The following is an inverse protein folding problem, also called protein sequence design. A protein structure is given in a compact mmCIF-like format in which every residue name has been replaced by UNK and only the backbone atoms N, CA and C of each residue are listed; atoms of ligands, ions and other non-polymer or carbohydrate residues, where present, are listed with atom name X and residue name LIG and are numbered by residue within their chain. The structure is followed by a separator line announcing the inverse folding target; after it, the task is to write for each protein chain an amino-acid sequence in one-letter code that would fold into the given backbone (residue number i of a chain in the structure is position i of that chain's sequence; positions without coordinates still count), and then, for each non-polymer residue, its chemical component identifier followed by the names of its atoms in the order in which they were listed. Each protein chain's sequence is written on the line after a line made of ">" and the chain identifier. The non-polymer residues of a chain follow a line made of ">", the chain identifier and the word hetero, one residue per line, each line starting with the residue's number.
data_IF_609129416033
#
_entry.id   IF_609129416033
#
_cell.length_a   1.000
_cell.length_b   1.000
_cell.length_c   1.000
_cell.angle_alpha   90.00
_cell.angle_beta   90.00
_cell.angle_gamma   90.00
#
_symmetry.space_group_name_H-M   'P 1'
#
loop_
_entity.id
_entity.type
_entity.pdbx_description
1 polymer ?
#
# COMPACT_ATOMS: atom_id res chain seq x y z
N UNK A 1 -7.28 35.76 -42.23
CA UNK A 1 -5.89 36.20 -42.10
C UNK A 1 -5.51 34.85 -40.62
N UNK A 2 -5.59 35.75 -40.09
CA UNK A 2 -5.21 35.06 -38.37
C UNK A 2 -5.68 33.82 -37.94
N UNK A 3 -7.12 33.87 -37.97
CA UNK A 3 -8.00 32.95 -37.56
C UNK A 3 -7.44 31.51 -38.27
N UNK A 4 -7.55 31.24 -39.71
CA UNK A 4 -7.06 30.70 -40.84
C UNK A 4 -5.88 29.77 -40.55
N UNK A 5 -4.74 30.22 -40.09
CA UNK A 5 -3.30 30.44 -39.49
C UNK A 5 -3.77 29.43 -38.18
N UNK A 6 -4.28 30.00 -37.04
CA UNK A 6 -4.03 29.34 -35.92
C UNK A 6 -4.74 28.01 -36.50
N UNK A 7 -5.98 28.20 -36.92
CA UNK A 7 -6.76 26.46 -37.64
C UNK A 7 -5.81 25.57 -38.30
N UNK A 8 -4.61 26.01 -38.77
CA UNK A 8 -3.87 24.91 -39.45
C UNK A 8 -2.93 24.54 -39.17
N UNK A 9 -2.20 25.41 -37.73
CA UNK A 9 -1.24 25.12 -36.59
C UNK A 9 -2.11 24.14 -35.76
N UNK A 10 -3.21 24.29 -35.11
CA UNK A 10 -3.80 23.29 -33.96
C UNK A 10 -4.31 22.08 -34.82
N UNK A 11 -4.72 22.21 -36.18
CA UNK A 11 -4.66 20.68 -37.52
C UNK A 11 -3.20 20.00 -36.54
N UNK A 12 -2.61 20.71 -37.65
CA UNK A 12 -1.10 20.28 -37.25
C UNK A 12 -0.62 19.57 -36.51
N UNK A 13 -0.43 20.07 -35.39
CA UNK A 13 -0.56 19.94 -33.38
C UNK A 13 -1.10 18.08 -33.72
N UNK A 14 -2.74 18.91 -33.74
CA UNK A 14 -3.15 17.55 -33.35
C UNK A 14 -3.39 16.26 -34.19
N UNK A 15 -2.94 16.38 -35.46
CA UNK A 15 -2.05 14.91 -35.77
C UNK A 15 -0.84 14.29 -35.17
N UNK A 16 0.26 15.35 -35.15
CA UNK A 16 1.38 15.28 -34.41
C UNK A 16 1.13 14.41 -32.69
N UNK A 17 -0.03 15.14 -32.56
CA UNK A 17 -0.11 14.88 -30.82
C UNK A 17 -0.86 13.48 -31.20
N UNK A 18 -2.28 13.29 -31.68
CA UNK A 18 -2.59 11.61 -32.35
C UNK A 18 -1.26 10.50 -32.37
N UNK A 19 -0.58 10.95 -33.57
CA UNK A 19 0.20 9.70 -34.04
C UNK A 19 1.09 9.34 -33.37
N UNK A 20 1.90 10.35 -32.47
CA UNK A 20 2.71 9.90 -31.08
C UNK A 20 2.39 9.62 -29.91
N UNK A 21 0.58 9.78 -29.85
CA UNK A 21 0.19 9.47 -28.64
C UNK A 21 -0.51 8.08 -28.99
N UNK A 22 -0.55 7.59 -29.56
CA UNK A 22 -1.48 6.01 -30.23
C UNK A 22 0.24 5.55 -30.27
N UNK A 23 1.21 5.83 -30.87
CA UNK A 23 2.52 4.96 -31.00
C UNK A 23 3.23 5.08 -29.85
N UNK A 24 2.72 5.50 -28.86
CA UNK A 24 3.30 5.62 -27.78
C UNK A 24 2.38 4.95 -26.24
N UNK A 25 1.66 4.53 -26.45
CA UNK A 25 -0.32 4.03 -25.89
C UNK A 25 0.17 5.24 -24.91
N UNK A 26 0.05 7.07 -25.29
CA UNK A 26 0.13 7.97 -24.03
C UNK A 26 -1.34 8.25 -24.02
N UNK A 27 -1.71 7.82 -23.17
CA UNK A 27 -3.47 8.20 -23.00
C UNK A 27 -3.47 9.77 -22.68
N UNK A 28 -2.72 10.34 -22.05
CA UNK A 28 -2.38 11.93 -21.77
C UNK A 28 -1.85 12.43 -23.32
N UNK A 29 -1.36 12.01 -23.83
CA UNK A 29 -0.88 12.79 -25.62
C UNK A 29 -2.19 12.36 -26.44
N UNK A 30 -2.70 11.52 -26.16
CA UNK A 30 -3.97 11.20 -27.26
C UNK A 30 -5.40 12.39 -26.56
N UNK A 31 -5.73 12.74 -25.21
CA UNK A 31 -6.49 13.80 -24.93
C UNK A 31 -5.85 14.73 -24.95
N UNK A 32 -4.76 15.17 -25.34
CA UNK A 32 -4.28 16.47 -25.35
C UNK A 32 -4.40 16.80 -26.82
N UNK A 33 -3.89 15.45 -27.36
CA UNK A 33 -4.45 16.09 -29.34
C UNK A 33 -6.27 16.01 -29.55
N UNK A 34 -7.19 15.24 -28.80
CA UNK A 34 -8.56 15.25 -28.80
C UNK A 34 -8.78 16.85 -28.61
N UNK A 35 -8.00 17.72 -27.72
CA UNK A 35 -8.18 18.99 -26.91
C UNK A 35 -7.68 19.69 -28.21
N UNK A 36 -6.26 20.08 -28.48
CA UNK A 36 -6.33 20.52 -29.59
C UNK A 36 -7.04 20.54 -31.06
N UNK A 37 -7.94 19.24 -31.23
CA UNK A 37 -8.67 19.25 -32.08
C UNK A 37 -10.41 19.90 -32.01
N UNK A 38 -10.66 19.96 -30.46
CA UNK A 38 -11.79 20.88 -30.33
C UNK A 38 -11.43 22.34 -30.34
N UNK A 39 -10.25 22.72 -30.17
CA UNK A 39 -9.82 23.49 -30.73
C UNK A 39 -9.97 24.39 -31.88
N UNK A 40 -9.67 23.48 -33.13
CA UNK A 40 -9.59 23.43 -34.55
C UNK A 40 -11.16 23.64 -34.79
N UNK A 41 -12.12 22.47 -34.19
CA UNK A 41 -13.52 22.73 -34.56
C UNK A 41 -14.63 23.85 -34.34
N UNK A 42 -13.51 24.51 -32.93
CA UNK A 42 -14.20 25.68 -32.27
C UNK A 42 -14.03 26.97 -33.43
N UNK A 43 -13.14 26.98 -33.55
CA UNK A 43 -12.18 27.74 -34.66
C UNK A 43 -12.56 28.01 -35.63
N UNK A 44 -12.95 26.72 -36.68
CA UNK A 44 -13.73 26.60 -37.87
C UNK A 44 -15.23 27.00 -37.77
N UNK A 45 -16.19 26.26 -36.83
CA UNK A 45 -16.96 27.28 -36.32
C UNK A 45 -17.34 28.35 -36.48
N UNK A 46 -16.66 29.19 -36.03
CA UNK A 46 -16.73 30.46 -35.63
C UNK A 46 -16.67 31.01 -36.89
N UNK A 47 -15.81 30.88 -37.70
CA UNK A 47 -15.03 31.30 -38.48
C UNK A 47 -16.73 30.90 -39.89
N UNK A 48 -17.49 30.13 -40.07
CA UNK A 48 -18.82 29.57 -40.23
C UNK A 48 -19.64 30.62 -39.61
N UNK A 49 -19.91 30.89 -38.64
CA UNK A 49 -20.91 31.37 -37.95
C UNK A 49 -20.77 32.86 -38.77
N UNK A 50 -19.02 33.61 -38.87
CA UNK A 50 -18.86 34.97 -38.83
C UNK A 50 -19.26 34.83 -40.60
N UNK A 51 -19.42 34.09 -41.88
CA UNK A 51 -19.69 33.93 -42.93
C UNK A 51 -21.12 33.75 -42.81
N UNK A 52 -21.84 33.00 -42.15
CA UNK A 52 -23.07 32.90 -42.00
C UNK A 52 -24.14 34.10 -41.73
N UNK A 53 -23.61 34.96 -40.43
CA UNK A 53 -23.87 36.27 -40.23
C UNK A 53 -24.50 37.11 -40.98
N UNK A 54 -23.52 37.33 -42.32
CA UNK A 54 -23.76 38.23 -43.60
C UNK A 54 -25.69 37.88 -44.14
N UNK A 55 -25.72 36.84 -43.70
CA UNK A 55 -27.31 36.04 -44.18
C UNK A 55 -28.41 35.65 -43.24
N UNK A 56 -28.01 35.79 -41.98
CA UNK A 56 -29.13 35.44 -41.00
C UNK A 56 -28.22 36.01 -39.43
N UNK A 57 -28.71 37.01 -38.99
CA UNK A 57 -28.37 37.96 -37.83
C UNK A 57 -28.01 36.79 -36.87
N UNK A 58 -28.86 36.08 -36.34
CA UNK A 58 -28.89 34.56 -35.36
C UNK A 58 -27.80 33.64 -35.89
N UNK A 59 -26.93 33.85 -36.77
CA UNK A 59 -26.60 32.43 -37.53
C UNK A 59 -25.11 32.49 -36.35
N UNK A 60 -24.80 33.16 -35.85
CA UNK A 60 -23.42 33.65 -35.23
C UNK A 60 -23.67 32.65 -33.08
N UNK A 61 -24.76 33.29 -32.95
CA UNK A 61 -25.23 32.56 -31.73
C UNK A 61 -25.72 30.83 -31.95
N UNK A 62 -27.18 30.95 -33.07
CA UNK A 62 -26.92 29.01 -32.80
C UNK A 62 -25.65 28.35 -32.90
N UNK A 63 -24.28 29.00 -34.00
CA UNK A 63 -23.48 28.13 -34.21
C UNK A 63 -22.66 28.12 -33.02
N UNK A 64 -22.38 29.19 -32.31
CA UNK A 64 -21.86 29.28 -30.69
C UNK A 64 -22.32 28.39 -29.76
N UNK A 65 -24.22 28.38 -29.79
CA UNK A 65 -24.47 27.06 -29.12
C UNK A 65 -24.08 25.76 -29.48
N UNK A 66 -24.51 25.58 -30.57
CA UNK A 66 -23.72 24.40 -31.19
C UNK A 66 -22.40 23.83 -30.88
N UNK A 67 -21.27 24.83 -30.84
CA UNK A 67 -19.97 24.50 -30.74
C UNK A 67 -20.00 24.56 -28.59
N UNK A 68 -20.72 24.69 -28.48
CA UNK A 68 -20.36 24.92 -27.00
C UNK A 68 -21.11 23.59 -26.23
N UNK A 69 -22.10 23.01 -26.84
CA UNK A 69 -22.83 21.67 -26.27
C UNK A 69 -21.94 20.33 -27.08
N UNK A 70 -21.15 20.56 -28.54
CA UNK A 70 -20.16 19.59 -28.87
C UNK A 70 -18.65 19.62 -27.95
N UNK A 71 -18.49 20.98 -27.22
CA UNK A 71 -17.33 21.07 -26.40
C UNK A 71 -17.78 20.16 -24.94
N UNK A 72 -18.76 20.53 -24.31
CA UNK A 72 -19.35 19.82 -23.07
C UNK A 72 -19.38 18.00 -23.60
N UNK A 73 -20.05 17.53 -24.51
CA UNK A 73 -20.10 16.29 -24.79
C UNK A 73 -18.86 15.91 -24.58
N UNK A 74 -17.60 16.38 -25.61
CA UNK A 74 -16.42 16.05 -25.77
C UNK A 74 -15.67 15.88 -23.96
N UNK A 75 -15.49 16.80 -23.17
CA UNK A 75 -15.36 16.82 -22.09
C UNK A 75 -15.73 16.46 -21.06
N UNK A 76 -17.17 15.46 -21.45
CA UNK A 76 -17.83 14.24 -20.37
C UNK A 76 -17.01 13.49 -20.76
N UNK A 77 -16.89 12.91 -22.21
CA UNK A 77 -16.40 11.38 -23.09
C UNK A 77 -14.72 11.63 -22.25
N UNK A 78 -13.99 12.37 -22.75
CA UNK A 78 -12.01 12.86 -21.86
C UNK A 78 -12.17 12.40 -20.33
N UNK A 79 -13.65 13.12 -19.49
CA UNK A 79 -13.54 13.12 -18.55
C UNK A 79 -13.76 11.63 -17.87
N UNK A 80 -14.93 11.28 -18.52
CA UNK A 80 -15.10 9.50 -18.50
C UNK A 80 -13.85 8.90 -18.36
N UNK A 81 -13.05 8.61 -19.96
CA UNK A 81 -12.04 8.17 -20.17
C UNK A 81 -10.86 7.94 -18.76
N UNK A 82 -10.55 9.39 -18.38
CA UNK A 82 -9.38 9.88 -17.52
C UNK A 82 -10.00 8.95 -16.29
N UNK A 83 -11.19 9.28 -15.82
CA UNK A 83 -12.07 8.71 -14.45
C UNK A 83 -11.42 6.89 -14.40
N UNK A 84 -12.32 6.45 -15.44
CA UNK A 84 -12.15 4.66 -15.89
C UNK A 84 -11.15 4.56 -16.01
N UNK A 85 -10.06 5.46 -16.81
CA UNK A 85 -8.65 5.06 -16.57
C UNK A 85 -7.96 5.03 -14.86
N UNK A 86 -8.32 6.09 -14.23
CA UNK A 86 -7.37 6.10 -12.93
C UNK A 86 -8.22 4.88 -11.71
N UNK A 87 -9.40 4.40 -12.22
CA UNK A 87 -9.95 3.59 -11.49
C UNK A 87 -9.73 1.79 -11.83
N UNK A 88 -9.54 2.12 -13.05
CA UNK A 88 -9.13 0.72 -14.09
C UNK A 88 -7.25 1.03 -13.91
N UNK A 89 -7.12 1.40 -13.14
CA UNK A 89 -5.55 1.12 -12.71
C UNK A 89 -5.13 -0.16 -12.04
N UNK A 90 -6.37 -1.01 -11.52
CA UNK A 90 -6.02 -2.12 -11.53
C UNK A 90 -6.10 -2.93 -12.60
N UNK A 91 -5.16 -3.69 -13.19
CA UNK A 91 -5.23 -3.94 -14.64
C UNK A 91 -5.75 -5.40 -14.51
N UNK A 92 -7.07 -6.29 -15.05
CA UNK A 92 -7.47 -6.95 -14.61
C UNK A 92 -6.88 -8.28 -15.49
N UNK A 93 -6.36 -8.02 -16.69
CA UNK A 93 -5.84 -8.62 -17.22
C UNK A 93 -4.72 -9.23 -16.57
N UNK A 94 -3.57 -8.46 -16.28
CA UNK A 94 -2.35 -8.66 -15.37
C UNK A 94 -2.93 -9.52 -14.02
N UNK A 95 -3.39 -9.23 -13.47
CA UNK A 95 -4.07 -9.67 -12.52
C UNK A 95 -4.57 -11.06 -12.32
N UNK A 96 -5.28 -11.52 -13.77
CA UNK A 96 -5.69 -12.78 -14.03
C UNK A 96 -4.61 -13.24 -13.97
N UNK A 97 -3.31 -13.14 -15.07
CA UNK A 97 -1.88 -14.19 -15.47
C UNK A 97 -1.36 -14.13 -14.20
N UNK A 98 -1.41 -13.35 -13.54
CA UNK A 98 -0.78 -13.25 -11.73
C UNK A 98 -1.40 -14.42 -11.18
N UNK A 99 -3.02 -14.29 -10.72
CA UNK A 99 -3.89 -14.96 -10.40
C UNK A 99 -3.34 -17.19 -10.28
N UNK A 100 -3.16 -17.00 -12.21
CA UNK A 100 -2.64 -18.46 -12.75
C UNK A 100 -1.57 -18.87 -12.30
N UNK A 101 -0.27 -17.60 -11.73
CA UNK A 101 1.37 -18.61 -11.76
C UNK A 101 1.16 -18.93 -10.22
N UNK A 102 -0.04 -18.25 -9.12
CA UNK A 102 -0.36 -18.67 -7.99
C UNK A 102 -0.68 -19.55 -7.56
N UNK A 103 -1.89 -20.53 -8.48
CA UNK A 103 -2.78 -21.00 -8.70
C UNK A 103 -2.11 -22.41 -9.23
N UNK A 104 -1.18 -22.20 -9.56
CA UNK A 104 -0.08 -23.56 -9.95
C UNK A 104 0.61 -23.68 -8.81
N UNK A 105 1.17 -22.85 -8.04
CA UNK A 105 1.84 -23.11 -6.74
C UNK A 105 1.06 -23.44 -5.53
N UNK A 106 -0.21 -23.63 -5.72
CA UNK A 106 -0.99 -23.97 -4.85
C UNK A 106 -0.77 -23.09 -3.57
N UNK A 107 -0.74 -21.49 -4.08
CA UNK A 107 -0.52 -20.22 -2.72
C UNK A 107 -1.69 -20.16 -2.87
N UNK A 108 -2.57 -19.37 -1.61
CA UNK A 108 -3.59 -18.59 -1.82
C UNK A 108 -3.14 -16.87 -1.61
N UNK A 109 -3.83 -16.54 -2.90
CA UNK A 109 -3.49 -14.67 -2.16
C UNK A 109 -4.57 -14.30 -1.98
N UNK A 110 -4.60 -13.67 -0.79
CA UNK A 110 -5.44 -12.45 0.67
C UNK A 110 -5.75 -11.52 -0.36
N UNK A 111 -4.81 -10.80 -1.03
CA UNK A 111 -5.24 -9.56 -2.19
C UNK A 111 -3.98 -9.34 -3.15
N UNK A 112 -3.98 -8.48 -4.03
CA UNK A 112 -3.85 -8.23 -5.44
C UNK A 112 -3.78 -6.77 -5.58
N UNK A 113 -2.85 -5.53 -6.03
CA UNK A 113 -3.31 -4.36 -6.11
C UNK A 113 -2.25 -4.34 -7.09
N UNK A 114 -2.61 -3.56 -8.37
CA UNK A 114 -2.02 -3.10 -9.80
C UNK A 114 -1.68 -2.03 -9.49
N UNK A 115 -0.76 -1.05 -10.23
CA UNK A 115 -0.47 -0.07 -10.94
C UNK A 115 0.21 0.18 -11.87
N UNK A 116 -0.63 0.98 -13.02
CA UNK A 116 0.15 1.36 -14.13
C UNK A 116 1.19 2.71 -14.02
N UNK A 117 1.98 2.95 -14.28
CA UNK A 117 2.62 4.17 -13.91
C UNK A 117 3.36 4.26 -15.66
N UNK A 118 3.19 5.49 -16.22
CA UNK A 118 3.73 5.13 -17.80
C UNK A 118 2.91 3.68 -18.63
N UNK A 119 4.38 3.26 -19.59
CA UNK A 119 4.04 1.93 -20.10
C UNK A 119 4.57 0.96 -18.91
N UNK A 120 4.68 1.14 -18.02
CA UNK A 120 5.17 0.23 -17.08
C UNK A 120 3.81 -0.31 -16.04
N UNK A 121 4.04 -1.73 -15.60
CA UNK A 121 3.37 -1.83 -14.62
C UNK A 121 3.50 -2.30 -13.24
N UNK A 122 3.16 -2.18 -12.10
CA UNK A 122 3.53 -2.53 -10.41
C UNK A 122 2.83 -3.26 -9.70
N UNK A 123 3.40 -4.81 -9.39
CA UNK A 123 2.14 -5.03 -8.28
C UNK A 123 2.37 -5.37 -7.46
N UNK A 124 1.46 -5.38 -6.24
CA UNK A 124 2.08 -5.66 -4.87
C UNK A 124 0.39 -6.74 -4.74
N UNK A 125 1.30 -8.29 -4.07
CA UNK A 125 0.69 -9.20 -3.87
C UNK A 125 0.56 -9.37 -2.29
N UNK A 126 0.11 -10.25 -1.83
CA UNK A 126 -0.45 -10.30 -0.27
C UNK A 126 -1.06 -12.03 -0.61
N UNK A 127 0.04 -12.96 0.17
CA UNK A 127 -0.50 -14.02 -0.04
C UNK A 127 -0.24 -14.94 1.84
N UNK A 128 -1.29 -16.19 1.78
CA UNK A 128 -1.47 -16.32 2.91
C UNK A 128 0.05 -18.26 3.15
N UNK A 129 0.80 -18.02 3.64
CA UNK A 129 1.71 -19.62 4.15
C UNK A 129 1.14 -19.82 5.27
N UNK A 130 1.37 -21.00 4.92
CA UNK A 130 1.03 -21.66 6.75
C UNK A 130 2.54 -21.64 7.49
N UNK A 131 1.58 -21.03 8.86
CA UNK A 131 2.89 -20.61 9.91
C UNK A 131 3.77 -21.62 9.97
N UNK A 132 4.11 -22.92 9.78
CA UNK A 132 4.76 -23.73 10.06
C UNK A 132 6.13 -23.89 9.29
N UNK A 133 5.88 -22.75 8.07
CA UNK A 133 7.23 -23.05 7.36
C UNK A 133 8.38 -21.85 8.11
N UNK A 134 9.43 -22.33 7.37
CA UNK A 134 10.72 -21.28 8.19
C UNK A 134 11.00 -20.32 7.26
N UNK A 135 11.56 -19.40 7.99
CA UNK A 135 11.54 -17.84 7.34
C UNK A 135 12.51 -18.22 5.53
N UNK A 136 13.54 -19.12 5.63
CA UNK A 136 14.55 -19.52 4.57
C UNK A 136 13.69 -19.85 3.58
N UNK A 137 12.74 -20.59 4.12
CA UNK A 137 11.80 -21.38 2.89
C UNK A 137 10.95 -20.67 2.35
N UNK A 138 10.38 -19.35 3.16
CA UNK A 138 9.55 -18.73 2.48
C UNK A 138 10.29 -17.09 2.08
N UNK A 139 11.57 -16.83 2.39
CA UNK A 139 12.39 -16.63 1.34
C UNK A 139 12.67 -16.96 -0.42
N UNK A 140 12.88 -18.04 0.20
CA UNK A 140 13.07 -18.80 -1.29
C UNK A 140 11.65 -19.49 -2.55
N UNK A 141 10.81 -19.11 -1.57
CA UNK A 141 9.33 -19.49 -2.25
C UNK A 141 9.05 -18.29 -3.43
N UNK A 142 9.25 -16.96 -2.02
CA UNK A 142 9.16 -15.60 -2.19
C UNK A 142 9.78 -15.09 -3.74
N UNK A 143 11.15 -15.16 -3.60
CA UNK A 143 12.10 -15.17 -4.86
C UNK A 143 11.93 -15.27 -5.99
N UNK A 144 11.28 -17.11 -6.18
CA UNK A 144 10.90 -17.96 -7.41
C UNK A 144 9.89 -17.99 -7.41
N UNK A 145 8.80 -17.32 -7.06
CA UNK A 145 7.43 -16.92 -7.81
C UNK A 145 8.22 -14.93 -8.06
N UNK A 146 8.72 -14.42 -7.78
CA UNK A 146 8.74 -13.23 -8.01
C UNK A 146 9.67 -13.11 -9.45
N UNK A 147 10.59 -13.96 -10.06
CA UNK A 147 11.55 -14.82 -10.91
C UNK A 147 10.18 -14.68 -12.18
N UNK A 148 9.70 -15.86 -12.21
CA UNK A 148 8.16 -16.16 -12.13
C UNK A 148 7.65 -15.18 -13.00
N UNK A 149 7.30 -14.38 -12.21
CA UNK A 149 6.47 -13.38 -12.71
C UNK A 149 7.09 -12.51 -13.53
N UNK A 150 8.33 -12.23 -13.26
CA UNK A 150 9.14 -11.33 -14.28
C UNK A 150 9.24 -11.80 -15.74
N UNK A 151 9.50 -13.18 -15.46
CA UNK A 151 9.76 -13.92 -16.61
C UNK A 151 8.45 -14.35 -17.74
N UNK A 152 7.45 -14.34 -17.00
CA UNK A 152 6.08 -14.55 -17.89
C UNK A 152 5.21 -13.38 -18.13
N UNK A 153 5.40 -12.30 -17.47
CA UNK A 153 4.70 -10.79 -17.79
C UNK A 153 5.51 -9.84 -18.01
N UNK A 154 6.20 -9.71 -19.47
CA UNK A 154 7.11 -8.35 -20.11
C UNK A 154 6.40 -6.92 -19.45
N UNK A 155 5.18 -6.98 -19.56
CA UNK A 155 4.93 -5.49 -19.13
C UNK A 155 4.98 -5.51 -17.28
N UNK A 156 5.06 -6.26 -16.75
CA UNK A 156 5.56 -6.20 -15.26
C UNK A 156 6.76 -5.94 -14.89
N UNK A 157 7.05 -4.67 -14.33
CA UNK A 157 8.62 -4.67 -13.85
C UNK A 157 9.19 -4.66 -12.82
N UNK A 158 8.17 -4.67 -11.55
CA UNK A 158 8.39 -4.95 -10.31
C UNK A 158 6.96 -5.47 -9.34
N UNK A 159 7.97 -6.21 -8.60
CA UNK A 159 6.70 -7.25 -7.95
C UNK A 159 7.35 -7.06 -6.27
N UNK A 160 6.23 -6.88 -5.40
CA UNK A 160 6.28 -6.70 -3.45
C UNK A 160 5.58 -7.91 -3.71
N UNK A 161 6.09 -9.17 -3.21
CA UNK A 161 5.15 -10.02 -2.38
C UNK A 161 5.69 -10.18 -1.00
N UNK A 162 4.39 -9.92 -0.31
CA UNK A 162 3.84 -9.33 1.58
C UNK A 162 3.31 -11.29 1.81
N UNK A 163 3.79 -11.24 2.66
CA UNK A 163 3.27 -12.64 3.36
C UNK A 163 2.20 -12.12 4.56
N UNK A 164 1.09 -12.18 4.47
CA UNK A 164 0.18 -12.07 5.87
C UNK A 164 -0.25 -13.60 6.47
N UNK A 165 0.52 -12.98 7.91
CA UNK A 165 -0.29 -14.00 8.95
C UNK A 165 -1.38 -14.51 9.02
N UNK A 166 -1.76 -15.25 9.17
CA UNK A 166 -3.59 -15.89 9.77
C UNK A 166 -3.65 -15.15 10.97
N UNK A 167 -4.57 -13.95 10.49
CA UNK A 167 -5.03 -13.48 11.62
C UNK A 167 -5.57 -14.04 13.18
N UNK A 168 -4.55 -14.13 13.77
CA UNK A 168 -5.01 -14.11 15.19
C UNK A 168 -6.13 -13.43 15.86
N UNK A 169 -7.38 -14.18 15.79
CA UNK A 169 -8.16 -13.15 16.46
C UNK A 169 -8.06 -12.39 18.07
N UNK A 170 -8.31 -11.61 17.46
CA UNK A 170 -7.66 -10.46 18.72
C UNK A 170 -8.86 -10.02 19.39
N UNK A 171 -9.91 -10.85 20.46
CA UNK A 171 -10.94 -10.52 20.97
C UNK A 171 -10.24 -9.12 21.99
N UNK A 172 -11.38 -7.72 21.57
CA UNK A 172 -11.21 -6.64 22.23
C UNK A 172 -12.37 -6.80 23.26
N UNK A 173 -12.26 -6.86 24.56
CA UNK A 173 -12.92 -6.43 25.51
C UNK A 173 -12.62 -4.65 26.21
N UNK A 174 -13.57 -4.23 25.93
CA UNK A 174 -13.23 -3.27 26.24
C UNK A 174 -14.14 -2.57 27.89
N UNK A 175 -13.14 -2.07 28.73
CA UNK A 175 -13.19 -1.71 29.98
C UNK A 175 -13.05 -0.38 30.84
N UNK A 176 -13.66 0.60 30.66
CA UNK A 176 -13.36 1.71 31.33
C UNK A 176 -11.71 2.37 30.97
N UNK A 177 -11.52 2.50 29.43
CA UNK A 177 -10.40 3.90 28.93
C UNK A 177 -8.96 4.02 28.90
N UNK A 178 -8.64 2.70 29.56
CA UNK A 178 -7.00 2.37 29.37
C UNK A 178 -6.98 0.89 28.42
N UNK A 179 -6.46 1.29 27.48
CA UNK A 179 -6.24 -0.08 26.49
C UNK A 179 -5.13 -1.02 27.02
N UNK A 180 -5.66 -1.87 27.71
CA UNK A 180 -4.84 -2.86 28.49
C UNK A 180 -5.22 -4.41 27.61
N UNK A 181 -4.15 -4.26 26.76
CA UNK A 181 -4.13 -5.44 25.39
C UNK A 181 -3.58 -6.98 26.58
N UNK A 182 -4.44 -7.25 27.12
CA UNK A 182 -4.59 -9.06 27.80
C UNK A 182 -4.20 -9.61 26.59
N UNK A 183 -2.84 -10.34 26.40
CA UNK A 183 -2.26 -11.21 25.87
C UNK A 183 -3.32 -12.67 26.32
N UNK A 184 -3.96 -13.13 25.56
CA UNK A 184 -4.31 -14.64 26.02
C UNK A 184 -3.34 -15.51 25.50
N UNK A 185 -2.52 -16.24 25.99
CA UNK A 185 -1.51 -17.30 25.59
C UNK A 185 -0.59 -17.04 26.84
N UNK A 186 -0.28 -16.20 27.44
CA UNK A 186 0.60 -15.75 28.53
C UNK A 186 0.31 -16.29 30.00
N UNK A 187 0.24 -17.09 30.85
CA UNK A 187 -0.32 -16.66 31.82
C UNK A 187 0.11 -16.32 32.68
N UNK A 188 -0.39 -15.38 33.74
CA UNK A 188 0.51 -13.71 34.61
C UNK A 188 0.82 -14.56 35.40
N UNK A 189 2.24 -14.27 35.57
CA UNK A 189 3.53 -14.97 36.23
C UNK A 189 3.81 -13.49 37.33
N UNK A 190 4.11 -13.80 38.54
CA UNK A 190 4.30 -13.24 39.70
C UNK A 190 3.02 -11.89 40.28
N UNK A 191 3.62 -11.30 40.69
CA UNK A 191 2.43 -10.35 41.81
C UNK A 191 1.60 -9.50 40.98
N UNK A 192 0.67 -9.16 41.09
CA UNK A 192 -0.19 -7.97 40.82
C UNK A 192 0.69 -6.92 40.58
N UNK A 193 0.58 -5.98 39.20
CA UNK A 193 1.19 -4.85 39.16
C UNK A 193 0.97 -3.62 39.85
N UNK A 194 1.32 -2.85 40.93
CA UNK A 194 1.10 -2.27 41.05
C UNK A 194 1.29 -0.11 40.73
N UNK A 195 2.39 -0.53 39.37
CA UNK A 195 2.66 0.70 39.00
C UNK A 195 3.18 0.30 37.70
N UNK A 196 4.68 1.20 37.37
CA UNK A 196 5.13 1.27 36.38
C UNK A 196 6.23 -0.21 36.36
N UNK A 197 6.31 -0.67 35.85
CA UNK A 197 7.15 -2.35 36.05
C UNK A 197 8.10 -2.58 35.20
N UNK A 198 9.31 -2.72 35.97
CA UNK A 198 10.93 -2.63 34.63
C UNK A 198 11.29 -4.41 35.28
N UNK A 199 11.90 -4.79 34.54
CA UNK A 199 12.43 -6.12 34.69
C UNK A 199 14.34 -5.60 34.32
N UNK A 200 15.09 -6.46 35.53
CA UNK A 200 16.29 -6.62 34.74
C UNK A 200 16.70 -8.20 35.37
N UNK A 201 17.25 -8.60 33.91
CA UNK A 201 17.55 -9.81 34.07
C UNK A 201 19.12 -9.95 35.01
N UNK A 202 18.65 -10.84 35.88
CA UNK A 202 20.23 -11.58 36.64
C UNK A 202 20.61 -12.48 36.60
N UNK A 203 21.82 -12.77 36.14
CA UNK A 203 22.66 -14.37 36.13
C UNK A 203 24.00 -14.16 37.07
N UNK A 204 23.56 -15.14 37.74
CA UNK A 204 24.96 -15.92 38.84
C UNK A 204 25.21 -13.99 40.31
N UNK A 205 23.95 -13.79 40.42
CA UNK A 205 23.89 -12.46 41.06
C UNK A 205 24.06 -11.43 40.81
N UNK A 206 24.43 -10.96 39.56
CA UNK A 206 24.79 -9.99 38.81
C UNK A 206 23.89 -9.61 37.56
N UNK A 207 23.59 -8.31 36.97
CA UNK A 207 22.72 -7.82 35.88
C UNK A 207 23.33 -8.60 34.82
N UNK A 208 22.90 -9.28 33.92
CA UNK A 208 22.87 -10.07 32.72
C UNK A 208 23.23 -9.07 31.98
N UNK A 209 23.83 -9.26 30.81
CA UNK A 209 24.14 -8.98 29.29
C UNK A 209 23.16 -8.80 28.61
N UNK A 210 22.64 -10.30 28.76
CA UNK A 210 21.49 -10.73 27.55
C UNK A 210 20.35 -10.87 28.08
N UNK A 211 19.14 -11.17 27.40
CA UNK A 211 17.93 -11.11 27.67
C UNK A 211 17.54 -12.97 27.46
N UNK A 212 16.97 -12.76 28.75
CA UNK A 212 16.08 -14.56 28.32
C UNK A 212 16.88 -15.59 29.45
N UNK A 213 17.17 -14.68 30.72
CA UNK A 213 17.96 -15.54 31.56
C UNK A 213 17.08 -16.13 32.51
N UNK A 214 17.72 -17.44 33.60
CA UNK A 214 16.92 -18.23 34.71
C UNK A 214 16.18 -17.27 35.65
N UNK A 215 16.40 -16.07 35.73
CA UNK A 215 15.98 -15.41 36.64
C UNK A 215 15.88 -13.88 36.58
N UNK A 216 14.52 -13.27 37.20
CA UNK A 216 14.70 -11.56 36.73
C UNK A 216 14.33 -10.70 38.04
N UNK A 217 14.73 -9.65 38.45
CA UNK A 217 14.24 -8.69 39.23
C UNK A 217 13.42 -8.06 38.98
N UNK A 218 12.29 -7.63 39.18
CA UNK A 218 10.99 -7.39 38.99
C UNK A 218 10.94 -6.15 39.65
N UNK A 219 10.59 -4.85 39.57
CA UNK A 219 10.60 -3.52 40.10
C UNK A 219 9.43 -2.85 39.91
N UNK A 220 8.48 -2.69 40.89
CA UNK A 220 7.46 -1.65 40.24
C UNK A 220 7.97 -0.04 41.08
N UNK A 221 7.23 0.73 40.13
CA UNK A 221 7.74 1.86 40.69
C UNK A 221 6.13 3.00 40.50
N UNK A 222 6.21 3.50 41.07
CA UNK A 222 5.41 4.78 41.49
C UNK A 222 5.06 5.67 40.29
N UNK A 223 4.71 6.95 39.83
CA UNK A 223 4.82 7.91 38.86
C UNK A 223 5.74 8.72 39.37
N UNK A 224 6.13 8.88 40.58
CA UNK A 224 7.51 9.94 40.91
C UNK A 224 8.31 9.04 41.09
N UNK A 225 8.82 7.87 40.74
CA UNK A 225 10.05 7.02 40.87
C UNK A 225 10.28 6.34 41.97
N UNK A 226 9.14 6.67 42.74
CA UNK A 226 9.36 5.63 44.56
C UNK A 226 9.40 4.04 44.03
N UNK A 227 9.95 3.04 44.85
CA UNK A 227 9.75 1.86 44.60
C UNK A 227 8.84 1.47 45.41
N UNK A 228 7.69 0.65 44.64
CA UNK A 228 6.38 -0.25 45.20
C UNK A 228 6.73 -1.01 45.74
N UNK A 229 7.48 -1.83 44.52
CA UNK A 229 8.03 -3.05 44.83
C UNK A 229 9.15 -3.75 44.32
N UNK A 230 10.01 -4.43 44.68
CA UNK A 230 11.23 -5.20 44.50
C UNK A 230 11.11 -6.90 44.85
N UNK A 231 11.23 -7.72 43.49
CA UNK A 231 10.93 -9.10 43.75
C UNK A 231 11.72 -9.93 43.06
N UNK A 232 12.44 -11.28 43.16
CA UNK A 232 13.35 -12.18 42.11
C UNK A 232 12.13 -12.73 41.77
N UNK A 233 12.13 -13.30 40.59
CA UNK A 233 11.13 -14.08 40.39
C UNK A 233 11.56 -15.44 39.04
N UNK A 234 11.36 -16.36 39.01
CA UNK A 234 11.94 -17.05 38.21
C UNK A 234 11.32 -17.15 36.89
N UNK A 235 12.14 -17.61 35.68
CA UNK A 235 11.40 -17.40 34.46
C UNK A 235 11.35 -19.06 33.97
N UNK A 236 9.65 -19.11 33.95
CA UNK A 236 9.20 -20.42 33.72
C UNK A 236 9.36 -21.18 32.56
N UNK A 237 9.69 -19.95 31.41
CA UNK A 237 10.18 -20.85 30.05
C UNK A 237 11.55 -20.73 29.88
N UNK A 238 12.15 -20.72 30.75
CA UNK A 238 13.99 -20.71 30.45
C UNK A 238 13.88 -22.41 29.69
N UNK A 239 14.00 -23.26 29.31
CA UNK A 239 13.81 -24.51 29.18
C UNK A 239 13.08 -24.89 27.93
N UNK A 240 12.76 -23.81 27.58
CA UNK A 240 11.73 -24.00 25.98
C UNK A 240 12.87 -23.42 24.70
N UNK A 241 12.76 -24.03 23.66
CA UNK A 241 13.76 -23.64 22.93
C UNK A 241 14.26 -22.45 22.17
N UNK A 242 13.14 -20.99 22.11
CA UNK A 242 13.20 -19.78 21.55
C UNK A 242 12.09 -19.15 21.91
N UNK A 243 12.60 -17.53 22.18
CA UNK A 243 11.84 -16.45 23.11
C UNK A 243 11.46 -16.19 24.46
N UNK A 244 12.40 -16.92 25.01
CA UNK A 244 11.87 -17.22 26.86
C UNK A 244 11.84 -15.31 27.49
N UNK A 245 12.71 -14.76 27.07
CA UNK A 245 12.63 -13.60 27.62
C UNK A 245 11.42 -12.86 26.90
N UNK A 246 10.99 -13.02 25.85
CA UNK A 246 10.15 -12.16 25.57
C UNK A 246 8.46 -12.91 25.96
N UNK A 247 8.62 -14.09 25.83
CA UNK A 247 7.46 -14.55 26.53
C UNK A 247 7.33 -14.15 28.29
N UNK A 248 8.35 -13.95 29.02
CA UNK A 248 8.54 -13.90 30.29
C UNK A 248 7.90 -12.42 30.58
N UNK A 249 8.46 -11.43 29.60
CA UNK A 249 7.94 -9.87 29.58
C UNK A 249 6.37 -9.74 29.62
N UNK A 250 5.78 -10.23 28.59
CA UNK A 250 4.63 -10.54 28.31
C UNK A 250 3.78 -10.88 29.54
N UNK A 251 4.38 -11.86 30.00
CA UNK A 251 3.54 -12.59 30.99
C UNK A 251 4.12 -12.17 32.66
N UNK A 252 5.03 -11.04 32.99
CA UNK A 252 4.65 -10.58 34.16
C UNK A 252 3.95 -9.05 33.68
N UNK A 253 3.63 -8.47 32.87
CA UNK A 253 3.38 -7.21 32.36
C UNK A 253 4.58 -6.16 32.25
N UNK A 254 5.68 -6.81 31.61
CA UNK A 254 6.71 -5.02 32.27
C UNK A 254 6.64 -4.66 31.11
N UNK A 255 6.70 -3.24 31.77
CA UNK A 255 6.99 -1.94 30.38
C UNK A 255 7.86 -1.80 30.09
N UNK A 256 9.23 -1.91 30.83
CA UNK A 256 10.70 -1.52 30.92
C UNK A 256 11.71 -2.83 30.90
N UNK A 257 12.41 -3.20 29.97
CA UNK A 257 13.54 -3.90 30.09
C UNK A 257 14.84 -2.99 30.61
N UNK A 258 15.79 -3.13 31.87
CA UNK A 258 16.66 -2.92 32.08
C UNK A 258 18.03 -4.06 32.02
N UNK A 259 18.65 -4.37 30.61
CA UNK A 259 20.07 -5.37 30.57
C UNK A 259 20.83 -4.68 29.88
N UNK A 260 22.21 -4.89 30.58
CA UNK A 260 23.45 -4.30 30.54
C UNK A 260 23.78 -4.26 29.05
N UNK A 261 23.70 -5.22 28.19
CA UNK A 261 23.14 -5.42 26.73
C UNK A 261 21.70 -5.92 26.01
N UNK A 262 21.50 -4.91 24.76
CA UNK A 262 20.44 -6.30 24.29
C UNK A 262 20.91 -6.92 23.15
N UNK A 263 21.07 -8.54 23.72
CA UNK A 263 21.53 -9.29 22.77
C UNK A 263 20.80 -9.92 21.75
N UNK A 264 21.32 -10.67 20.77
CA UNK A 264 20.59 -10.92 19.44
C UNK A 264 19.08 -11.81 19.75
N UNK A 265 18.73 -11.84 21.07
CA UNK A 265 17.07 -12.62 21.24
C UNK A 265 16.32 -11.55 21.69
N UNK A 266 16.29 -10.43 21.76
CA UNK A 266 15.55 -9.31 22.02
C UNK A 266 14.28 -9.29 20.92
#
# INVERSE_FOLDING_TARGET
>A
GLIIFSVIINEVMARLKFHYGRKHESLALVADAEHSRADVISSAGVLIGLILVRYFIYADAIVAVLIGLYILKQTFSIGKQITDSLLDVSNKELEEKIKKIFSAHKIEISGIKTRKIGSTNFAEIKIQLDPKLKVDQVSELTATLENKLLSNIPELKYVVISVESHEMKRGTIISLGKKFGFKRGFEPIGPKKLGKRTIVPIENKEISDHFGVREYLIIDQDEKGNILRKEFIKNPYFEEETGHGFKFTKAVSADKVIARKIGPNA
#
